data_IF_825051394688
#
_entry.id   IF_825051394688
#
_cell.length_a   1.000
_cell.length_b   1.000
_cell.length_c   1.000
_cell.angle_alpha   90.00
_cell.angle_beta   90.00
_cell.angle_gamma   90.00
#
_symmetry.space_group_name_H-M   'P 1'
#
loop_
_entity.id
_entity.type
_entity.pdbx_description
1 polymer ?
#
# COMPACT_ATOMS: atom_id res chain seq x y z
N UNK A 1 24.54 1.94 -9.91
CA UNK A 1 24.97 0.98 -8.93
C UNK A 1 24.45 -0.12 -9.21
N UNK A 2 24.35 -1.69 -8.94
CA UNK A 2 23.67 -2.48 -8.75
C UNK A 2 22.69 -3.01 -8.02
N UNK A 3 21.35 -3.39 -8.19
CA UNK A 3 20.22 -3.15 -7.11
C UNK A 3 20.20 -4.44 -6.12
N UNK A 4 20.76 -5.44 -6.63
CA UNK A 4 21.49 -6.50 -5.64
C UNK A 4 22.29 -6.30 -4.72
N UNK A 5 23.47 -5.10 -4.92
CA UNK A 5 24.81 -5.48 -4.38
C UNK A 5 23.60 -3.92 -2.87
N UNK A 6 22.84 -2.99 -3.22
CA UNK A 6 22.39 -2.32 -2.12
C UNK A 6 21.81 -2.95 -1.91
N UNK A 7 20.39 -4.10 -1.96
CA UNK A 7 20.00 -4.70 -1.04
C UNK A 7 20.55 -5.61 -0.58
N UNK A 8 21.49 -6.12 -0.55
CA UNK A 8 22.75 -7.01 -0.16
C UNK A 8 23.00 -6.30 1.19
N UNK A 9 23.89 -5.32 1.32
CA UNK A 9 24.39 -3.93 2.18
C UNK A 9 23.09 -3.83 2.91
N UNK A 10 22.03 -3.68 2.41
CA UNK A 10 20.66 -3.05 3.36
C UNK A 10 20.23 -4.51 4.18
N UNK A 11 20.62 -5.28 3.86
CA UNK A 11 20.08 -6.44 4.59
C UNK A 11 21.02 -6.95 5.60
N UNK A 12 22.17 -6.63 5.57
CA UNK A 12 23.18 -7.31 6.69
C UNK A 12 22.64 -5.83 7.45
N UNK A 13 22.50 -4.78 6.90
CA UNK A 13 22.84 -3.32 7.98
C UNK A 13 21.32 -3.35 8.79
N UNK A 14 20.39 -3.81 8.23
CA UNK A 14 19.02 -4.20 9.24
C UNK A 14 19.19 -4.94 9.73
N UNK A 15 19.93 -6.20 9.45
CA UNK A 15 20.02 -7.09 10.97
C UNK A 15 20.79 -6.65 12.10
N UNK A 16 21.53 -6.29 11.26
CA UNK A 16 22.97 -5.22 12.52
C UNK A 16 22.15 -4.63 13.65
N UNK A 17 21.36 -3.51 13.05
CA UNK A 17 20.12 -2.40 13.48
C UNK A 17 19.11 -3.07 14.26
N UNK A 18 18.94 -4.31 14.11
CA UNK A 18 17.77 -5.33 14.90
C UNK A 18 18.11 -5.59 16.63
N UNK A 19 19.26 -5.66 16.56
CA UNK A 19 19.90 -5.45 17.76
C UNK A 19 19.58 -4.30 18.65
N UNK A 20 19.62 -3.25 18.24
CA UNK A 20 19.20 -2.14 18.69
C UNK A 20 17.90 -2.02 19.11
N UNK A 21 17.51 -1.59 20.72
CA UNK A 21 16.23 -1.39 21.10
C UNK A 21 15.10 -0.19 19.86
N UNK A 22 16.31 1.15 20.00
CA UNK A 22 15.55 1.95 19.47
C UNK A 22 15.24 1.65 17.62
N UNK A 23 15.52 0.63 16.84
CA UNK A 23 15.85 0.48 15.86
C UNK A 23 14.83 -1.08 15.66
N UNK A 24 14.85 -1.89 16.54
CA UNK A 24 14.59 -2.93 16.74
C UNK A 24 13.24 -3.69 15.65
N UNK A 25 11.96 -2.74 15.90
CA UNK A 25 10.79 -2.86 15.74
C UNK A 25 10.64 -2.63 14.12
N UNK A 26 11.08 -1.73 13.30
CA UNK A 26 11.51 -0.91 12.12
C UNK A 26 12.13 -1.96 11.57
N UNK A 27 13.32 -2.33 11.92
CA UNK A 27 14.52 -3.40 11.34
C UNK A 27 14.03 -4.60 10.88
N UNK A 28 12.96 -5.08 12.52
CA UNK A 28 11.99 -6.03 11.97
C UNK A 28 11.30 -6.59 11.03
N UNK A 29 10.14 -5.52 11.17
CA UNK A 29 9.21 -5.24 10.22
C UNK A 29 9.62 -4.96 8.27
N UNK A 30 10.96 -4.33 8.17
CA UNK A 30 11.40 -4.22 6.77
C UNK A 30 12.29 -5.19 6.16
N UNK A 31 12.47 -6.34 7.18
CA UNK A 31 12.92 -7.31 6.86
C UNK A 31 11.71 -8.41 6.33
N UNK A 32 11.08 -8.90 7.35
CA UNK A 32 9.79 -9.58 7.91
C UNK A 32 9.14 -9.91 5.81
N UNK A 33 9.43 -11.28 5.70
CA UNK A 33 8.67 -11.78 4.67
C UNK A 33 7.47 -11.86 4.31
N UNK A 34 6.66 -12.40 3.92
CA UNK A 34 5.25 -12.25 3.25
C UNK A 34 4.97 -13.68 3.98
N UNK A 35 5.67 -14.66 4.11
CA UNK A 35 5.27 -15.92 4.65
C UNK A 35 5.41 -15.77 6.51
N UNK A 36 6.35 -14.96 6.85
CA UNK A 36 6.40 -14.82 8.33
C UNK A 36 4.97 -13.47 8.57
N UNK A 37 4.85 -12.80 7.96
CA UNK A 37 3.82 -11.68 8.35
C UNK A 37 2.45 -12.99 8.27
N UNK A 38 2.30 -13.58 7.31
CA UNK A 38 1.00 -14.63 7.41
C UNK A 38 1.00 -15.61 8.64
N UNK A 39 2.30 -15.95 8.91
CA UNK A 39 2.20 -16.37 10.17
C UNK A 39 2.31 -15.88 11.68
N UNK A 40 2.44 -14.61 11.80
CA UNK A 40 2.33 -13.96 12.77
C UNK A 40 0.69 -13.28 12.85
N UNK A 41 -0.05 -13.48 12.02
CA UNK A 41 -1.64 -13.21 11.85
C UNK A 41 -2.07 -14.54 12.10
N UNK A 42 -2.17 -16.44 11.75
CA UNK A 42 -2.23 -17.25 12.28
C UNK A 42 -1.81 -17.56 13.44
N UNK A 43 -0.74 -17.43 14.17
CA UNK A 43 -0.49 -17.59 15.50
C UNK A 43 -1.71 -16.40 16.46
N UNK A 44 -2.17 -15.65 16.28
CA UNK A 44 -3.35 -14.64 16.51
C UNK A 44 -4.49 -15.21 16.46
N UNK A 45 -4.85 -16.19 15.12
CA UNK A 45 -6.02 -16.44 14.79
C UNK A 45 -6.15 -17.58 15.08
N UNK A 46 -7.10 -18.40 16.26
CA UNK A 46 -7.26 -20.17 15.94
C UNK A 46 -7.92 -20.68 14.89
N UNK A 47 -7.52 -21.50 14.59
CA UNK A 47 -7.50 -22.11 12.84
C UNK A 47 -8.98 -22.03 12.90
N UNK A 48 -9.09 -22.20 11.35
CA UNK A 48 -10.26 -22.99 10.00
C UNK A 48 -9.18 -22.65 8.45
N UNK A 49 -8.55 -24.07 8.82
CA UNK A 49 -7.81 -24.20 7.63
C UNK A 49 -8.78 -24.74 6.74
N UNK A 50 -9.58 -24.05 4.88
CA UNK A 50 -9.85 -24.34 4.60
C UNK A 50 -9.53 -24.54 3.37
N UNK A 51 -9.05 -26.17 2.38
CA UNK A 51 -8.46 -26.65 1.66
C UNK A 51 -8.92 -26.36 0.19
N UNK A 52 -9.04 -25.05 0.02
CA UNK A 52 -9.66 -24.25 -1.46
C UNK A 52 -8.33 -23.37 -2.09
N UNK A 53 -7.24 -23.55 -1.39
CA UNK A 53 -6.35 -22.51 -1.37
C UNK A 53 -5.51 -21.90 -2.68
N UNK A 54 -5.54 -23.31 -3.48
CA UNK A 54 -4.80 -23.20 -5.23
C UNK A 54 -5.50 -21.99 -6.21
N UNK A 55 -7.32 -21.99 -6.57
CA UNK A 55 -7.18 -21.55 -6.74
C UNK A 55 -7.81 -20.17 -6.28
N UNK A 56 -7.64 -19.87 -5.31
CA UNK A 56 -7.46 -18.27 -4.79
C UNK A 56 -5.44 -17.85 -4.58
N UNK A 57 -4.86 -18.22 -4.78
CA UNK A 57 -3.68 -18.28 -4.78
C UNK A 57 -3.22 -17.65 -6.09
N UNK A 58 -4.02 -18.67 -6.92
CA UNK A 58 -3.52 -18.38 -8.57
C UNK A 58 -4.44 -16.78 -8.98
N UNK A 59 -5.21 -16.31 -8.11
CA UNK A 59 -6.27 -15.44 -8.58
C UNK A 59 -5.58 -14.13 -8.30
N UNK A 60 -4.86 -14.35 -7.13
CA UNK A 60 -4.08 -13.41 -6.47
C UNK A 60 -2.61 -12.67 -6.87
N UNK A 61 -2.14 -13.84 -7.70
CA UNK A 61 -0.88 -13.85 -8.55
C UNK A 61 -1.39 -13.67 -9.90
N UNK A 62 -2.34 -13.79 -10.66
CA UNK A 62 -3.00 -13.02 -12.29
C UNK A 62 -2.95 -11.58 -11.64
N UNK A 63 -3.62 -11.40 -10.70
CA UNK A 63 -3.95 -9.37 -10.74
C UNK A 63 -2.57 -9.18 -9.88
N UNK A 64 -1.63 -9.63 -8.73
CA UNK A 64 -0.58 -8.85 -8.88
C UNK A 64 0.67 -8.87 -10.27
N UNK A 65 0.56 -10.28 -11.16
CA UNK A 65 1.41 -10.07 -12.14
C UNK A 65 0.78 -9.12 -13.09
N UNK A 66 -0.48 -8.64 -13.12
CA UNK A 66 -0.97 -7.17 -14.14
C UNK A 66 -0.58 -5.87 -13.77
N UNK A 67 -0.19 -5.98 -12.26
CA UNK A 67 0.45 -4.72 -11.61
C UNK A 67 1.78 -4.50 -12.32
N UNK A 68 1.92 -3.66 -12.67
CA UNK A 68 3.33 -3.40 -13.52
C UNK A 68 4.20 -2.36 -12.45
N UNK A 69 5.18 -3.30 -11.75
CA UNK A 69 5.94 -2.61 -10.67
C UNK A 69 7.25 -2.26 -11.12
N UNK A 70 7.88 -2.42 -12.23
CA UNK A 70 8.81 -2.81 -12.93
C UNK A 70 9.62 -1.39 -13.19
N UNK A 71 9.27 0.06 -12.91
CA UNK A 71 10.03 1.05 -13.07
C UNK A 71 10.66 1.68 -11.45
N UNK A 72 11.51 2.08 -11.18
CA UNK A 72 12.18 2.38 -9.85
C UNK A 72 11.42 3.41 -9.46
N UNK A 73 11.02 4.37 -10.88
CA UNK A 73 10.35 5.89 -10.75
C UNK A 73 9.19 6.13 -10.39
N UNK A 74 8.89 4.57 -11.12
CA UNK A 74 7.23 4.86 -10.61
C UNK A 74 6.51 4.49 -8.97
N UNK A 75 5.81 5.46 -8.64
CA UNK A 75 5.22 5.04 -7.39
C UNK A 75 4.56 3.98 -7.45
N UNK A 76 3.55 3.22 -6.37
CA UNK A 76 3.46 2.16 -5.52
C UNK A 76 3.96 1.50 -4.82
N UNK A 77 2.68 0.53 -4.30
CA UNK A 77 2.67 0.00 -2.86
C UNK A 77 3.97 -1.37 -3.65
N UNK A 78 4.63 -1.28 -2.05
CA UNK A 78 5.88 -2.40 -2.72
C UNK A 78 5.54 -3.82 -1.45
N UNK A 79 5.60 -4.77 -2.15
CA UNK A 79 5.67 -5.95 -1.68
C UNK A 79 6.80 -6.21 -0.51
N UNK A 80 6.48 -7.21 0.41
CA UNK A 80 7.81 -8.08 1.67
C UNK A 80 8.08 -8.43 0.61
N UNK A 81 9.61 -8.64 1.30
CA UNK A 81 10.10 -8.05 2.16
C UNK A 81 10.49 -6.53 1.83
N UNK A 82 9.86 -5.54 2.84
CA UNK A 82 10.05 -3.89 2.49
C UNK A 82 11.19 -3.54 2.11
N UNK A 83 12.07 -4.13 2.46
CA UNK A 83 13.59 -3.87 1.99
C UNK A 83 14.16 -3.56 0.91
N UNK A 84 13.65 -4.55 -0.27
CA UNK A 84 13.94 -4.79 -1.44
C UNK A 84 13.09 -3.62 -1.99
N UNK A 85 12.16 -3.37 -1.80
CA UNK A 85 11.81 -1.89 -2.70
C UNK A 85 12.78 -0.78 -1.98
N UNK A 86 12.71 -0.87 -0.80
CA UNK A 86 13.61 0.42 -0.42
C UNK A 86 14.75 0.35 -1.37
N UNK A 87 15.45 -0.78 -1.86
CA UNK A 87 17.08 -1.06 -2.37
C UNK A 87 16.75 -0.53 -3.68
N UNK A 88 15.61 -0.67 -4.42
CA UNK A 88 15.41 -0.18 -5.71
C UNK A 88 15.27 1.28 -6.00
N UNK A 89 14.41 1.96 -4.49
CA UNK A 89 14.55 3.64 -4.59
C UNK A 89 15.91 4.11 -4.26
N UNK A 90 16.68 3.89 -3.04
CA UNK A 90 18.17 4.06 -2.76
C UNK A 90 19.17 3.88 -3.90
N UNK A 91 18.76 2.95 -4.94
CA UNK A 91 19.72 2.30 -6.10
C UNK A 91 19.20 3.40 -7.20
N UNK A 92 17.99 4.09 -7.32
CA UNK A 92 17.71 5.19 -8.06
C UNK A 92 18.49 6.63 -7.57
N UNK A 93 18.18 7.10 -6.09
CA UNK A 93 18.62 7.68 -5.63
C UNK A 93 20.39 8.06 -5.51
N UNK A 94 21.11 6.92 -5.42
CA UNK A 94 22.45 6.70 -5.94
C UNK A 94 22.86 7.07 -7.45
N UNK A 95 22.17 6.49 -8.13
CA UNK A 95 22.44 6.85 -9.34
C UNK A 95 21.90 8.18 -9.81
N UNK A 96 20.89 8.96 -9.64
CA UNK A 96 20.12 9.80 -10.21
C UNK A 96 21.35 11.04 -9.10
N UNK A 97 21.59 11.33 -7.92
CA UNK A 97 21.75 11.78 -6.76
C UNK A 97 20.36 12.75 -6.53
N UNK A 98 19.30 12.35 -6.90
CA UNK A 98 18.16 12.93 -6.14
C UNK A 98 17.00 12.31 -5.85
N UNK A 99 15.81 12.19 -5.07
CA UNK A 99 14.47 11.47 -4.62
C UNK A 99 13.98 11.62 -6.00
N UNK A 100 13.50 10.03 -5.99
CA UNK A 100 12.50 10.03 -7.36
C UNK A 100 11.34 11.10 -7.20
N UNK A 101 11.17 12.25 -8.55
CA UNK A 101 10.30 12.88 -8.69
C UNK A 101 8.63 12.64 -8.27
N UNK A 102 8.36 11.52 -8.40
CA UNK A 102 7.01 11.13 -8.10
C UNK A 102 6.56 11.32 -6.19
N UNK A 103 7.90 11.44 -5.78
CA UNK A 103 8.02 11.52 -4.05
C UNK A 103 8.01 13.37 -3.67
N UNK A 104 8.34 13.74 -4.76
CA UNK A 104 8.74 15.23 -4.03
C UNK A 104 7.10 16.11 -5.05
N UNK A 105 7.07 15.52 -5.76
CA UNK A 105 5.87 16.26 -6.82
C UNK A 105 4.47 15.85 -6.15
N UNK A 106 3.64 16.59 -6.25
CA UNK A 106 1.85 16.41 -5.45
C UNK A 106 0.99 16.48 -6.84
N UNK A 107 0.42 15.86 -7.40
CA UNK A 107 -0.29 16.27 -8.48
C UNK A 107 -1.63 16.30 -8.51
N UNK A 108 -1.81 15.95 -7.27
CA UNK A 108 -3.33 15.79 -7.33
C UNK A 108 -4.08 16.36 -5.47
N UNK A 109 -2.85 17.18 -5.70
CA UNK A 109 -2.96 18.03 -4.51
C UNK A 109 -4.50 17.81 -3.01
N UNK A 110 -4.11 16.84 -2.65
CA UNK A 110 -5.41 16.29 -1.68
C UNK A 110 -5.06 16.84 -0.34
N UNK A 111 -3.69 16.73 0.53
CA UNK A 111 -3.41 17.06 1.52
C UNK A 111 -2.09 18.06 2.10
N UNK A 112 -1.94 18.99 2.39
CA UNK A 112 -0.71 19.51 2.75
C UNK A 112 0.92 18.93 2.83
N UNK A 113 1.37 18.29 2.22
CA UNK A 113 2.83 18.19 2.14
C UNK A 113 3.58 18.95 3.12
N UNK A 114 3.87 18.28 4.22
CA UNK A 114 4.49 19.11 5.83
C UNK A 114 6.15 19.06 5.74
N UNK A 115 6.35 17.98 5.24
CA UNK A 115 8.00 17.61 4.91
C UNK A 115 8.57 18.37 4.10
N UNK A 116 8.49 19.21 3.44
CA UNK A 116 9.35 19.75 2.09
C UNK A 116 10.83 20.08 2.54
N UNK A 117 10.99 21.08 3.89
CA UNK A 117 12.45 20.64 4.82
C UNK A 117 12.91 19.90 4.76
N UNK A 118 12.12 18.73 5.07
CA UNK A 118 13.40 17.78 5.35
C UNK A 118 13.48 16.40 4.14
N UNK A 119 12.93 16.63 2.90
CA UNK A 119 12.96 16.10 1.41
C UNK A 119 14.59 16.84 0.74
N UNK A 120 14.17 18.14 1.05
CA UNK A 120 15.20 19.14 0.33
C UNK A 120 16.36 18.60 1.34
N UNK A 121 16.83 18.69 2.70
CA UNK A 121 17.72 18.10 3.35
C UNK A 121 17.88 16.59 3.52
N UNK A 122 17.07 15.64 2.79
CA UNK A 122 17.47 14.26 2.65
C UNK A 122 18.59 14.32 1.18
N UNK A 123 18.08 15.02 -0.08
CA UNK A 123 18.22 15.03 -0.99
C UNK A 123 19.70 15.71 -0.88
N UNK A 124 20.05 16.52 -0.60
CA UNK A 124 21.37 17.21 -0.05
C UNK A 124 22.88 16.13 0.36
N UNK A 125 21.90 15.67 1.12
CA UNK A 125 22.82 14.71 2.13
C UNK A 125 23.06 13.33 0.83
N UNK A 126 22.04 12.77 0.17
CA UNK A 126 22.49 11.92 -0.58
C UNK A 126 23.13 11.90 -1.63
N UNK A 127 23.04 13.41 -1.70
CA UNK A 127 24.42 13.84 -2.76
C UNK A 127 25.76 14.30 -2.39
N UNK A 128 25.68 13.98 -1.14
CA UNK A 128 27.25 14.12 -0.94
C UNK A 128 27.83 12.63 0.35
N UNK A 129 26.78 11.79 0.45
CA UNK A 129 27.07 10.37 1.25
C UNK A 129 27.84 9.51 0.12
N UNK A 130 29.25 8.86 0.55
CA UNK A 130 30.28 7.93 -0.34
C UNK A 130 28.48 6.68 -0.38
N UNK A 131 28.98 6.37 -1.76
CA UNK A 131 28.37 5.33 -2.32
C UNK A 131 29.07 4.07 -1.94
N UNK A 132 28.76 3.79 -1.00
CA UNK A 132 29.18 2.38 0.27
C UNK A 132 28.24 1.81 0.85
N UNK A 133 28.68 0.92 1.48
CA UNK A 133 27.32 -0.07 2.77
C UNK A 133 27.84 1.32 3.76
N UNK A 134 29.13 1.59 4.09
CA UNK A 134 29.45 2.71 5.73
C UNK A 134 28.69 4.18 4.94
N UNK A 135 28.67 4.56 3.93
CA UNK A 135 28.04 5.83 3.54
C UNK A 135 26.20 5.53 3.50
N UNK A 136 25.99 4.36 3.05
CA UNK A 136 24.15 3.88 3.35
C UNK A 136 23.82 3.57 4.65
N UNK A 137 25.24 3.01 5.56
CA UNK A 137 24.68 3.07 7.10
C UNK A 137 24.19 4.36 7.72
N UNK A 138 25.52 5.34 7.60
CA UNK A 138 25.53 6.87 7.80
C UNK A 138 24.09 7.39 7.36
N UNK A 139 23.85 6.84 6.16
CA UNK A 139 22.53 7.72 5.63
C UNK A 139 21.32 7.11 6.58
N UNK A 140 20.80 6.17 6.54
CA UNK A 140 19.85 5.31 7.07
C UNK A 140 19.61 5.54 9.05
N UNK A 141 20.50 5.69 9.34
CA UNK A 141 20.67 5.79 10.30
C UNK A 141 21.32 6.88 11.70
N UNK A 142 22.12 7.01 11.05
CA UNK A 142 22.11 8.95 12.00
C UNK A 142 21.91 9.54 11.48
N UNK A 143 20.90 9.61 10.21
CA UNK A 143 20.51 11.19 8.98
C UNK A 143 19.10 11.24 8.86
N UNK A 144 18.70 10.10 8.42
CA UNK A 144 17.57 9.37 8.88
C UNK A 144 16.46 9.54 10.33
N UNK A 145 15.50 9.75 10.87
CA UNK A 145 14.87 9.05 11.39
C UNK A 145 13.77 7.60 11.15
N UNK A 146 13.07 7.27 12.05
CA UNK A 146 11.98 6.29 12.30
C UNK A 146 11.11 6.65 11.61
N UNK A 147 10.56 7.69 10.81
CA UNK A 147 9.54 8.06 10.20
C UNK A 147 10.03 8.14 8.86
N UNK A 148 11.47 8.06 8.79
CA UNK A 148 11.53 8.80 7.08
C UNK A 148 11.54 7.65 6.27
N UNK A 149 11.39 6.56 6.70
CA UNK A 149 11.86 5.44 5.84
C UNK A 149 10.38 5.23 5.02
N UNK A 150 9.22 5.73 5.70
CA UNK A 150 7.91 5.56 4.61
C UNK A 150 8.53 6.45 3.51
N UNK A 151 8.92 7.22 2.82
CA UNK A 151 9.38 8.04 2.05
C UNK A 151 9.94 7.33 0.73
N UNK A 152 10.96 6.09 1.42
CA UNK A 152 11.25 5.03 0.56
C UNK A 152 10.51 4.23 0.44
N UNK A 153 9.55 4.07 0.71
CA UNK A 153 8.09 3.29 0.49
C UNK A 153 7.46 3.52 -0.27
N UNK A 154 7.38 4.87 -0.75
CA UNK A 154 6.89 5.78 -1.37
C UNK A 154 5.27 6.81 -0.62
N UNK A 155 5.39 6.45 0.66
CA UNK A 155 4.81 6.80 1.39
C UNK A 155 5.01 8.81 1.63
N UNK A 156 3.86 9.20 1.25
CA UNK A 156 3.47 10.92 1.82
C UNK A 156 3.94 10.78 3.24
N UNK A 157 4.25 12.35 3.63
CA UNK A 157 3.87 12.72 4.76
C UNK A 157 3.26 13.87 4.72
N UNK A 158 2.02 13.91 4.99
CA UNK A 158 1.05 15.27 5.11
C UNK A 158 0.22 14.98 6.78
N UNK A 159 -0.47 16.48 6.70
CA UNK A 159 -1.13 16.97 7.85
C UNK A 159 -1.98 15.25 7.81
N UNK A 160 -2.06 15.08 9.54
CA UNK A 160 -2.31 13.78 10.11
C UNK A 160 -1.36 12.87 10.15
N UNK A 161 -0.18 12.53 9.19
CA UNK A 161 0.23 11.05 8.98
C UNK A 161 1.67 11.41 9.49
N UNK A 162 1.91 11.87 10.26
CA UNK A 162 3.11 12.24 10.76
C UNK A 162 3.68 11.59 12.03
N UNK A 163 2.92 10.35 12.62
CA UNK A 163 3.06 9.93 14.04
C UNK A 163 2.51 8.52 13.71
N UNK A 164 2.49 7.94 12.70
CA UNK A 164 2.25 6.46 12.79
C UNK A 164 3.72 5.41 12.95
N UNK A 165 4.19 4.68 13.73
CA UNK A 165 5.00 3.78 14.00
C UNK A 165 4.00 2.37 13.29
N UNK A 166 3.32 2.51 12.32
CA UNK A 166 2.15 1.42 11.88
C UNK A 166 3.26 1.57 10.79
N UNK A 167 3.16 0.23 9.71
CA UNK A 167 4.01 -0.25 8.68
C UNK A 167 2.77 -0.51 7.57
N UNK A 168 2.67 0.39 6.51
CA UNK A 168 1.88 -0.24 5.62
C UNK A 168 1.60 -1.45 5.34
N UNK A 169 0.29 -1.67 4.75
CA UNK A 169 0.06 -3.23 3.96
C UNK A 169 0.70 -3.49 2.70
N UNK A 170 1.43 -4.19 2.75
CA UNK A 170 2.20 -4.92 1.17
C UNK A 170 1.18 -4.94 0.20
N UNK A 171 1.29 -5.14 -1.40
CA UNK A 171 0.92 -5.32 -2.56
C UNK A 171 0.00 -6.63 -2.17
N UNK A 172 0.59 -7.74 -1.80
CA UNK A 172 -0.26 -8.74 -1.44
C UNK A 172 -1.53 -8.36 -0.60
N UNK A 173 -0.44 -8.04 0.30
CA UNK A 173 -1.85 -8.10 1.57
C UNK A 173 -3.13 -6.43 0.90
N UNK A 174 -2.69 -6.06 0.24
CA UNK A 174 -3.84 -5.16 -0.28
C UNK A 174 -4.82 -6.04 -1.21
N UNK A 175 -4.06 -6.74 -2.02
CA UNK A 175 -5.27 -7.58 -2.63
C UNK A 175 -5.81 -8.96 -2.04
N UNK A 176 -5.21 -9.79 -1.31
CA UNK A 176 -5.91 -10.45 -0.37
C UNK A 176 -7.12 -9.78 0.27
N UNK A 177 -6.64 -8.42 1.00
CA UNK A 177 -7.58 -8.02 1.83
C UNK A 177 -8.95 -7.04 0.71
N UNK A 178 -8.78 -7.41 -0.57
CA UNK A 178 -9.33 -6.90 -1.86
C UNK A 178 -10.05 -7.49 -1.87
N UNK A 179 -9.56 -9.21 -2.56
CA UNK A 179 -10.25 -10.55 -2.92
C UNK A 179 -10.72 -11.26 -1.77
N UNK A 180 -10.57 -10.71 -0.59
CA UNK A 180 -11.35 -11.73 0.27
C UNK A 180 -12.95 -11.93 0.69
N UNK A 181 -13.77 -12.87 0.27
CA UNK A 181 -14.67 -13.32 0.32
C UNK A 181 -15.36 -12.13 1.47
N UNK A 182 -16.94 -11.21 0.68
CA UNK A 182 -17.49 -10.76 2.09
C UNK A 182 -18.65 -11.44 2.36
N UNK A 183 -18.02 -11.53 3.54
CA UNK A 183 -19.64 -12.46 5.11
C UNK A 183 -20.53 -10.97 4.90
N UNK A 184 -21.34 -11.56 4.84
CA UNK A 184 -22.94 -10.39 4.90
C UNK A 184 -23.45 -11.11 6.09
N UNK A 185 -23.59 -10.14 6.97
CA UNK A 185 -23.76 -10.13 8.65
C UNK A 185 -25.61 -10.73 8.30
N UNK A 186 -25.83 -11.71 9.14
CA UNK A 186 -27.41 -11.88 9.39
C UNK A 186 -27.50 -12.82 7.87
N UNK A 187 -27.02 -13.69 6.87
CA UNK A 187 -27.42 -14.13 5.63
C UNK A 187 -28.17 -15.01 5.94
N UNK A 188 -29.63 -14.80 5.67
CA UNK A 188 -30.02 -16.30 5.60
C UNK A 188 -30.04 -17.23 4.53
N UNK A 189 -29.39 -18.75 4.99
CA UNK A 189 -28.95 -19.61 3.81
C UNK A 189 -29.35 -19.52 2.34
N UNK A 190 -28.61 -19.38 1.42
CA UNK A 190 -29.47 -20.11 0.43
C UNK A 190 -29.94 -20.66 -0.17
N UNK A 191 -31.50 -20.76 -0.34
CA UNK A 191 -32.39 -21.73 -1.11
C UNK A 191 -31.75 -23.18 -1.61
N UNK A 192 -30.55 -23.26 -1.87
CA UNK A 192 -29.69 -24.05 -2.77
C UNK A 192 -28.65 -24.43 -2.36
N UNK A 193 -28.08 -24.11 -1.06
CA UNK A 193 -26.92 -24.29 -0.31
C UNK A 193 -25.40 -23.76 -0.96
N UNK A 194 -25.42 -23.06 -1.94
CA UNK A 194 -24.29 -22.55 -2.32
C UNK A 194 -24.01 -21.53 -1.60
N UNK A 195 -22.63 -20.87 -1.34
CA UNK A 195 -21.76 -20.34 -0.69
C UNK A 195 -21.99 -19.12 -1.49
N UNK A 196 -21.68 -17.51 -0.57
CA UNK A 196 -21.38 -16.44 -1.06
C UNK A 196 -20.38 -16.49 -1.65
N UNK A 197 -19.91 -15.75 -3.02
CA UNK A 197 -18.66 -15.86 -3.55
C UNK A 197 -18.46 -14.45 -3.99
N UNK A 198 -19.36 -13.64 -3.30
CA UNK A 198 -19.04 -12.04 -3.93
C UNK A 198 -17.67 -11.60 -3.12
N UNK A 199 -16.45 -10.74 -3.50
CA UNK A 199 -15.13 -9.72 -2.54
C UNK A 199 -16.02 -9.08 -2.28
N UNK A 200 -15.25 -8.44 -1.16
CA UNK A 200 -15.54 -7.16 -0.42
C UNK A 200 -14.98 -5.78 -1.56
N UNK A 201 -14.18 -6.17 -2.31
CA UNK A 201 -13.78 -5.29 -3.82
C UNK A 201 -15.24 -5.27 -4.39
N UNK A 202 -15.82 -6.46 -5.05
CA UNK A 202 -16.75 -6.23 -5.76
C UNK A 202 -17.89 -5.92 -4.90
N UNK A 203 -18.47 -6.09 -3.75
CA UNK A 203 -18.65 -5.71 -2.64
C UNK A 203 -19.50 -3.86 -2.77
N UNK A 204 -17.58 -3.50 -2.53
CA UNK A 204 -17.99 -2.05 -2.43
C UNK A 204 -17.64 -1.50 -3.90
N UNK A 205 -17.20 -1.99 -4.78
CA UNK A 205 -17.53 -1.14 -5.96
C UNK A 205 -19.15 -0.95 -6.38
N UNK A 206 -19.92 -2.14 -6.20
CA UNK A 206 -21.78 -2.37 -6.38
C UNK A 206 -21.89 -0.93 -6.36
N UNK A 207 -21.50 -0.01 -5.23
CA UNK A 207 -22.00 1.16 -4.75
C UNK A 207 -21.23 2.45 -4.97
N UNK A 208 -20.38 1.95 -5.85
CA UNK A 208 -19.65 3.59 -6.83
C UNK A 208 -19.69 3.60 -7.95
N UNK A 209 -20.12 2.28 -8.51
CA UNK A 209 -20.77 2.59 -10.35
C UNK A 209 -21.89 3.22 -10.38
N UNK A 210 -23.00 3.58 -9.42
CA UNK A 210 -24.09 4.15 -9.73
C UNK A 210 -23.97 5.85 -9.54
N UNK A 211 -22.29 6.36 -9.07
CA UNK A 211 -22.15 7.67 -8.36
C UNK A 211 -21.16 8.44 -9.19
N UNK A 212 -20.62 7.55 -10.96
CA UNK A 212 -20.18 8.10 -11.78
C UNK A 212 -20.97 7.89 -13.24
N UNK A 213 -21.73 9.39 -13.32
CA UNK A 213 -22.50 9.36 -14.24
C UNK A 213 -22.06 9.99 -15.65
N UNK A 214 -20.81 10.51 -15.81
CA UNK A 214 -20.26 11.09 -16.47
C UNK A 214 -18.88 10.23 -17.29
N UNK A 215 -18.10 9.47 -16.49
CA UNK A 215 -16.48 9.53 -16.91
C UNK A 215 -16.61 7.97 -16.71
N UNK A 216 -17.43 7.48 -16.55
CA UNK A 216 -17.57 6.33 -16.66
C UNK A 216 -16.46 5.32 -15.82
N UNK A 217 -15.92 5.69 -14.98
CA UNK A 217 -14.29 5.57 -14.32
C UNK A 217 -14.89 3.71 -13.90
N UNK A 218 -15.88 3.74 -13.04
CA UNK A 218 -15.90 2.20 -12.09
C UNK A 218 -16.54 1.43 -13.23
N UNK A 219 -17.09 1.77 -14.35
CA UNK A 219 -17.92 0.76 -15.05
C UNK A 219 -19.12 0.34 -14.57
N UNK A 220 -19.71 -0.75 -15.58
CA UNK A 220 -21.21 -1.08 -14.83
C UNK A 220 -21.24 -2.34 -14.25
N UNK A 221 -21.14 -2.53 -12.99
CA UNK A 221 -21.27 -2.99 -11.97
C UNK A 221 -22.19 -4.72 -12.06
N UNK A 222 -22.42 -5.25 -12.82
CA UNK A 222 -23.56 -5.81 -13.30
C UNK A 222 -23.45 -7.79 -14.00
N UNK A 223 -24.05 -8.15 -13.36
CA UNK A 223 -24.01 -9.90 -13.59
C UNK A 223 -23.61 -10.76 -12.33
N UNK A 224 -23.22 -11.97 -12.83
CA UNK A 224 -23.01 -12.98 -11.72
C UNK A 224 -21.70 -12.49 -10.68
N UNK A 225 -21.23 -13.63 -9.41
CA UNK A 225 -20.58 -12.36 -8.25
C UNK A 225 -19.42 -12.88 -8.97
N UNK A 226 -18.79 -13.81 -9.99
CA UNK A 226 -17.59 -14.31 -10.57
C UNK A 226 -17.43 -12.90 -11.63
N UNK A 227 -18.41 -12.39 -12.24
CA UNK A 227 -18.16 -11.26 -12.91
C UNK A 227 -17.50 -10.26 -12.39
N UNK A 228 -18.27 -10.04 -11.26
CA UNK A 228 -18.21 -8.57 -10.40
C UNK A 228 -17.11 -8.71 -9.63
N UNK A 229 -16.92 -9.80 -9.50
CA UNK A 229 -15.29 -10.42 -8.77
C UNK A 229 -14.11 -9.36 -9.97
N UNK A 230 -14.05 -10.44 -11.08
CA UNK A 230 -13.43 -9.79 -12.45
C UNK A 230 -13.65 -8.77 -12.74
N UNK A 231 -14.99 -7.88 -12.69
CA UNK A 231 -14.95 -6.32 -12.87
C UNK A 231 -13.86 -5.56 -11.89
N UNK A 232 -14.31 -5.17 -10.40
CA UNK A 232 -13.42 -5.24 -8.95
C UNK A 232 -12.23 -5.63 -9.21
N UNK A 233 -11.52 -6.44 -9.34
CA UNK A 233 -9.77 -6.91 -10.04
C UNK A 233 -9.37 -5.55 -10.95
N UNK A 234 -10.25 -6.00 -11.51
CA UNK A 234 -9.69 -4.63 -13.34
C UNK A 234 -9.82 -3.07 -12.48
N UNK A 235 -10.43 -3.12 -12.05
CA UNK A 235 -10.44 -1.53 -11.63
C UNK A 235 -9.50 -1.41 -10.27
N UNK A 236 -9.47 -2.75 -9.65
CA UNK A 236 -7.98 -2.62 -8.71
C UNK A 236 -6.80 -2.22 -9.91
N UNK A 237 -6.60 -3.26 -10.40
CA UNK A 237 -5.57 -3.08 -11.54
C UNK A 237 -5.20 -1.62 -11.96
N UNK A 238 -6.37 -1.22 -12.28
CA UNK A 238 -5.87 0.38 -12.71
C UNK A 238 -5.75 1.50 -12.41
N UNK A 239 -6.30 1.18 -10.85
CA UNK A 239 -5.76 2.15 -10.06
C UNK A 239 -4.17 1.57 -9.50
N UNK A 240 -4.00 0.56 -9.47
CA UNK A 240 -2.47 0.62 -9.03
C UNK A 240 -1.45 0.77 -9.78
N UNK A 241 -1.84 0.66 -11.47
CA UNK A 241 -0.77 0.53 -12.66
C UNK A 241 -0.90 1.91 -12.66
N UNK A 242 -1.45 3.45 -12.28
CA UNK A 242 -0.83 4.75 -12.08
C UNK A 242 -1.26 5.55 -10.88
N UNK A 243 -0.43 4.71 -9.81
CA UNK A 243 -0.30 5.23 -8.52
C UNK A 243 0.43 6.88 -8.48
N UNK A 244 -0.12 8.06 -8.24
CA UNK A 244 0.35 8.99 -8.01
C UNK A 244 0.05 9.76 -6.76
N UNK A 245 -0.55 9.60 -5.97
CA UNK A 245 -0.58 9.49 -4.30
C UNK A 245 -0.84 8.41 -3.74
N UNK A 246 0.13 8.02 -2.75
CA UNK A 246 0.16 7.34 -1.18
C UNK A 246 0.46 8.01 -0.70
N UNK A 247 -0.84 7.50 0.73
CA UNK A 247 -0.41 7.84 2.10
C UNK A 247 -0.79 6.92 3.17
N UNK A 248 -0.56 6.94 4.87
CA UNK A 248 -0.63 6.74 5.67
C UNK A 248 -1.22 7.90 6.72
N UNK A 249 -2.28 7.67 6.75
CA UNK A 249 -2.69 8.89 7.66
C UNK A 249 -4.26 8.14 8.74
N UNK A 250 -4.66 9.30 9.72
CA UNK A 250 -5.53 9.06 10.10
C UNK A 250 -6.85 9.41 9.76
N UNK A 251 -7.76 8.96 9.88
CA UNK A 251 -9.66 9.64 9.75
C UNK A 251 -9.84 9.46 11.53
N UNK A 252 -11.15 10.50 12.00
CA UNK A 252 -11.51 10.49 12.86
C UNK A 252 -12.08 9.09 13.89
N UNK A 253 -11.98 9.32 15.02
CA UNK A 253 -11.60 8.40 15.87
C UNK A 253 -10.72 7.54 15.32
N UNK A 254 -9.31 8.04 15.15
CA UNK A 254 -7.75 7.49 15.37
C UNK A 254 -7.60 6.22 14.64
N UNK A 255 -8.52 6.26 13.66
CA UNK A 255 -8.34 4.76 12.43
C UNK A 255 -7.26 5.02 11.33
N UNK A 256 -6.12 4.49 11.81
CA UNK A 256 -4.80 4.20 10.62
C UNK A 256 -5.53 3.81 9.34
N UNK A 257 -5.63 5.06 8.47
CA UNK A 257 -5.63 4.56 6.91
C UNK A 257 -4.65 4.72 5.85
N UNK A 258 -4.20 3.46 5.08
CA UNK A 258 -3.54 3.69 3.90
C UNK A 258 -4.01 3.67 2.59
N UNK A 259 -3.58 4.74 2.26
CA UNK A 259 -5.06 5.02 0.52
C UNK A 259 -4.01 5.30 -0.39
N UNK A 260 -4.28 5.06 -1.39
CA UNK A 260 -3.44 5.07 -2.74
C UNK A 260 -4.50 5.71 -3.80
N UNK A 261 -4.14 7.04 -4.86
CA UNK A 261 -5.05 7.26 -5.71
C UNK A 261 -4.03 7.20 -6.80
N UNK A 262 -4.87 7.51 -8.03
CA UNK A 262 -4.48 7.69 -9.31
C UNK A 262 -4.71 8.82 -10.11
N UNK A 263 -3.77 9.20 -10.91
CA UNK A 263 -3.68 10.44 -11.77
C UNK A 263 -5.31 11.44 -11.66
N UNK A 264 -6.03 10.71 -12.03
CA UNK A 264 -7.89 11.44 -12.34
C UNK A 264 -8.13 11.45 -10.53
N UNK A 265 -7.50 11.09 -9.51
CA UNK A 265 -7.99 11.08 -8.55
C UNK A 265 -8.92 10.38 -7.67
N UNK A 266 -9.21 9.19 -8.45
CA UNK A 266 -10.19 8.19 -7.88
C UNK A 266 -9.03 6.88 -7.35
N UNK A 267 -9.92 6.44 -6.37
CA UNK A 267 -8.62 5.51 -5.39
C UNK A 267 -9.19 4.53 -4.55
N UNK A 268 -8.26 3.97 -4.04
CA UNK A 268 -8.50 2.85 -2.84
C UNK A 268 -8.51 3.22 -1.41
N UNK A 269 -9.01 2.43 -0.74
CA UNK A 269 -8.13 2.66 0.74
C UNK A 269 -8.25 1.31 2.04
N UNK A 270 -7.39 1.16 2.27
CA UNK A 270 -7.44 -0.20 3.87
C UNK A 270 -7.37 0.25 4.97
N UNK A 271 -8.09 -0.06 6.03
CA UNK A 271 -7.94 0.18 7.35
C UNK A 271 -6.93 -0.95 8.10
N UNK A 272 -6.33 -0.03 9.23
CA UNK A 272 -5.90 -1.19 10.09
C UNK A 272 -6.69 -1.51 10.68
N UNK A 273 -7.10 -3.07 11.56
CA UNK A 273 -7.78 -3.12 12.42
C UNK A 273 -7.58 -2.40 14.33
N UNK A 274 -8.46 -2.94 14.81
CA UNK A 274 -8.26 -2.30 16.28
C UNK A 274 -7.10 -2.84 17.10
N UNK A 275 -6.46 -3.77 16.52
CA UNK A 275 -5.27 -4.74 17.41
C UNK A 275 -3.88 -4.18 16.77
N UNK A 276 -3.77 -3.44 15.79
CA UNK A 276 -2.54 -3.00 14.90
C UNK A 276 -2.11 -4.12 13.97
N UNK A 277 -2.88 -5.21 13.85
CA UNK A 277 -2.46 -6.36 13.52
C UNK A 277 -2.58 -6.54 11.60
N UNK A 278 -3.19 -6.39 11.66
CA UNK A 278 -3.98 -6.88 9.73
C UNK A 278 -4.51 -5.16 9.06
N UNK A 279 -4.72 -5.77 7.71
CA UNK A 279 -5.10 -4.41 7.20
C UNK A 279 -6.34 -4.91 6.18
N UNK A 280 -7.57 -4.26 5.94
CA UNK A 280 -8.73 -4.40 6.02
C UNK A 280 -9.43 -3.63 4.35
N UNK A 281 -9.81 -3.76 3.10
CA UNK A 281 -10.17 -3.21 2.59
C UNK A 281 -11.55 -2.31 3.05
N UNK A 282 -11.36 -0.97 2.69
CA UNK A 282 -12.64 -0.26 3.43
C UNK A 282 -13.30 0.36 2.48
N UNK A 283 -12.36 0.58 0.89
CA UNK A 283 -13.34 0.67 -0.44
C UNK A 283 -12.97 1.70 -0.82
N UNK A 284 -13.98 1.84 -2.17
CA UNK A 284 -13.46 2.59 -3.62
C UNK A 284 -13.35 4.31 -2.98
N UNK A 285 -12.34 5.18 -3.93
CA UNK A 285 -12.74 6.89 -3.46
C UNK A 285 -13.01 7.69 -4.78
N UNK A 286 -14.01 8.44 -4.87
CA UNK A 286 -14.58 9.45 -5.58
C UNK A 286 -12.95 10.05 -5.65
N UNK A 287 -12.89 10.76 -6.60
CA UNK A 287 -11.91 12.10 -7.08
C UNK A 287 -12.18 13.30 -6.27
N UNK A 288 -11.76 14.09 -5.57
CA UNK A 288 -11.81 15.39 -4.88
C UNK A 288 -12.59 16.46 -5.81
N UNK A 289 -13.75 16.96 -5.06
CA UNK A 289 -14.80 17.55 -6.05
C UNK A 289 -15.40 18.90 -4.70
N UNK A 290 -15.18 20.09 -5.62
CA UNK A 290 -16.08 21.08 -4.24
C UNK A 290 -17.27 20.94 -3.84
N UNK A 291 -17.48 20.85 -2.63
CA UNK A 291 -19.02 20.50 -1.93
C UNK A 291 -19.33 18.97 -2.25
N UNK A 292 -18.60 17.50 -2.39
CA UNK A 292 -18.41 16.48 -3.11
C UNK A 292 -19.05 16.04 -2.03
N UNK A 293 -18.61 16.19 0.11
CA UNK A 293 -19.57 15.91 0.56
C UNK A 293 -21.14 15.86 0.61
N UNK A 294 -21.70 17.20 0.00
CA UNK A 294 -23.17 17.74 0.15
C UNK A 294 -23.83 16.62 -1.32
N UNK A 295 -23.05 16.84 -2.32
CA UNK A 295 -23.22 15.91 -3.48
C UNK A 295 -23.37 14.57 -3.45
N UNK A 296 -22.93 13.92 -2.31
CA UNK A 296 -22.60 12.37 -2.07
C UNK A 296 -21.45 11.90 -2.54
N UNK A 297 -20.42 12.52 -3.45
CA UNK A 297 -19.46 12.67 -4.39
C UNK A 297 -20.09 11.99 -5.37
N UNK A 298 -21.45 12.09 -5.86
CA UNK A 298 -21.69 12.01 -6.98
C UNK A 298 -21.40 12.89 -8.45
N UNK A 299 -20.92 12.55 -9.31
CA UNK A 299 -20.12 13.26 -10.53
C UNK A 299 -20.28 12.49 -11.87
#
# INVERSE_FOLDING_TARGET
>A
MEEEKVAFWLSELLQKKQEEESWRDLCTALLMTHEEYVDTLTMTTTMTNDDNNSNYNEQLDEIRNQISMTDPSTMGPIDRPFYLGIARTITYCFEHNKLPPNLVSNPINLLAVTNKERLNMMEEKLNTIEHSKDGLEEFLFNILTREDWRIFLHIRTTTGGNVFNAMPPSLSECIEAFTRIYEKPNAKPRRHGQPYQLSVGAKALSKHWHRDREELFWGICTGTEKKKNEHANQILIKILNDPVWINLHSLPHDRIVYEIRQSQGYGVRWTMDEKGASWYFRGFLEPQMEDGHASKWVH
#
